data_IF_346043028412
#
_entry.id   IF_346043028412
#
_cell.length_a   1.000
_cell.length_b   1.000
_cell.length_c   1.000
_cell.angle_alpha   90.00
_cell.angle_beta   90.00
_cell.angle_gamma   90.00
#
_symmetry.space_group_name_H-M   'P 1'
#
loop_
_entity.id
_entity.type
_entity.pdbx_description
1 polymer ?
#
# COMPACT_ATOMS: atom_id res chain seq x y z
N UNK A 1 1.35 6.30 4.26
CA UNK A 1 -0.14 6.26 4.85
C UNK A 1 -0.98 7.17 6.21
N UNK A 2 -2.14 7.75 5.56
CA UNK A 2 -3.01 8.27 6.31
C UNK A 2 -4.09 7.03 7.11
N UNK A 3 -4.15 7.62 8.39
CA UNK A 3 -5.51 7.17 9.72
C UNK A 3 -5.88 8.05 9.94
N UNK A 4 -6.72 7.96 10.87
CA UNK A 4 -7.93 8.83 11.50
C UNK A 4 -7.03 9.38 12.18
N UNK A 5 -6.69 11.05 12.42
CA UNK A 5 -6.05 11.67 12.83
C UNK A 5 -4.01 11.13 13.06
N UNK A 6 -3.62 10.77 12.08
CA UNK A 6 -2.38 10.63 12.13
C UNK A 6 -1.86 10.40 10.74
N UNK A 7 -0.40 10.13 10.32
CA UNK A 7 -0.01 10.08 9.07
C UNK A 7 1.31 9.53 9.54
N UNK A 8 1.79 8.15 9.11
CA UNK A 8 2.70 7.56 8.84
C UNK A 8 3.83 7.42 7.71
N UNK A 9 4.32 7.81 7.48
CA UNK A 9 5.55 7.88 6.25
C UNK A 9 6.60 6.68 6.54
N UNK A 10 7.06 6.64 5.60
CA UNK A 10 8.72 5.36 5.63
C UNK A 10 8.59 5.08 3.51
N UNK A 11 9.78 4.44 3.88
CA UNK A 11 10.36 3.89 2.97
C UNK A 11 10.17 2.65 2.61
N UNK A 12 10.34 1.33 1.37
CA UNK A 12 10.12 0.22 1.48
C UNK A 12 12.23 -0.28 1.82
N UNK A 13 11.78 -1.45 2.38
CA UNK A 13 13.37 -2.10 2.41
C UNK A 13 13.78 -2.45 1.35
N UNK A 14 15.28 -2.13 1.58
CA UNK A 14 16.44 -2.16 0.34
C UNK A 14 17.25 -3.29 0.57
N UNK A 15 17.13 -3.59 2.15
CA UNK A 15 18.03 -4.58 2.69
C UNK A 15 17.27 -6.32 1.97
N UNK A 16 18.82 -7.33 1.82
CA UNK A 16 18.18 -8.76 1.49
C UNK A 16 17.37 -9.47 2.80
N UNK A 17 17.31 -8.64 4.31
CA UNK A 17 16.92 -9.39 5.04
C UNK A 17 15.36 -9.33 5.01
N UNK A 18 14.03 -9.82 5.25
CA UNK A 18 13.35 -9.89 5.59
C UNK A 18 13.06 -8.65 6.18
N UNK A 19 11.97 -7.98 6.22
CA UNK A 19 11.96 -6.85 7.31
C UNK A 19 10.58 -7.68 8.74
N UNK A 20 10.68 -7.41 9.23
CA UNK A 20 9.94 -7.46 10.82
C UNK A 20 8.62 -7.35 10.46
N UNK A 21 7.57 -7.81 9.92
CA UNK A 21 6.08 -8.00 9.60
C UNK A 21 5.19 -8.02 10.90
N UNK A 22 3.89 -7.39 10.75
CA UNK A 22 3.14 -7.65 12.05
C UNK A 22 2.72 -9.03 11.17
N UNK A 23 2.29 -9.98 12.35
CA UNK A 23 1.60 -11.31 12.14
C UNK A 23 0.63 -10.96 11.28
N UNK A 24 -0.19 -10.33 11.40
CA UNK A 24 -1.50 -10.01 10.50
C UNK A 24 -1.26 -9.85 9.00
N UNK A 25 -0.43 -9.12 8.89
CA UNK A 25 0.29 -8.81 7.38
C UNK A 25 1.24 -9.81 7.14
N UNK A 26 2.34 -10.55 7.93
CA UNK A 26 2.74 -12.27 7.31
C UNK A 26 1.78 -12.80 6.85
N UNK A 27 0.88 -13.42 7.73
CA UNK A 27 -0.09 -14.29 7.36
C UNK A 27 -0.75 -14.11 6.39
N UNK A 28 -1.13 -13.23 6.53
CA UNK A 28 -1.95 -12.80 4.92
C UNK A 28 -1.04 -12.97 3.86
N UNK A 29 0.03 -12.12 3.54
CA UNK A 29 0.88 -12.55 2.35
C UNK A 29 1.39 -14.25 2.60
N UNK A 30 1.19 -14.95 3.07
CA UNK A 30 1.94 -16.57 3.53
C UNK A 30 0.54 -16.86 2.77
N UNK A 31 -0.41 -16.46 2.79
CA UNK A 31 -1.83 -17.08 2.32
C UNK A 31 -1.91 -17.14 0.89
N UNK A 32 -1.25 -16.22 0.23
CA UNK A 32 -1.13 -15.25 -0.82
C UNK A 32 -1.12 -16.94 -1.96
N UNK A 33 -1.84 -16.57 -3.01
CA UNK A 33 -1.54 -17.32 -4.45
C UNK A 33 -0.34 -17.23 -4.97
N UNK A 34 1.05 -18.13 -5.74
CA UNK A 34 1.49 -17.88 -6.11
C UNK A 34 1.76 -16.85 -7.36
N UNK A 35 0.43 -16.89 -8.48
CA UNK A 35 0.13 -15.91 -9.31
C UNK A 35 0.32 -14.36 -8.67
N UNK A 36 -0.24 -14.22 -7.77
CA UNK A 36 -0.49 -13.08 -7.33
C UNK A 36 0.71 -12.32 -6.02
N UNK A 37 1.61 -13.60 -5.83
CA UNK A 37 2.81 -13.38 -4.83
C UNK A 37 4.01 -12.97 -6.13
N UNK A 38 4.35 -11.49 -5.59
CA UNK A 38 5.80 -10.89 -6.36
C UNK A 38 6.68 -11.25 -5.56
N UNK A 39 8.01 -11.20 -6.23
CA UNK A 39 9.49 -11.70 -5.68
C UNK A 39 9.80 -10.74 -4.52
N UNK A 40 9.24 -9.84 -4.05
CA UNK A 40 9.83 -8.62 -3.10
C UNK A 40 8.78 -8.79 -1.93
N UNK A 41 7.86 -9.45 -1.91
CA UNK A 41 6.79 -9.42 -0.86
C UNK A 41 7.11 -9.54 0.36
N UNK A 42 6.31 -8.64 0.75
CA UNK A 42 6.92 -7.90 2.39
C UNK A 42 7.91 -6.96 2.41
N UNK A 43 8.29 -6.36 1.33
CA UNK A 43 9.84 -5.33 1.48
C UNK A 43 9.12 -4.06 0.77
N UNK A 44 7.82 -3.82 0.20
CA UNK A 44 7.42 -3.06 -0.89
C UNK A 44 6.44 -2.20 0.70
N UNK A 45 7.19 -0.50 0.38
CA UNK A 45 6.59 0.40 1.81
C UNK A 45 4.81 0.24 2.23
N UNK A 46 4.45 -0.31 1.46
CA UNK A 46 2.71 -0.52 1.96
C UNK A 46 2.62 -1.74 3.19
N UNK A 47 3.64 -2.90 2.68
CA UNK A 47 3.07 -3.61 3.89
C UNK A 47 3.61 -3.55 5.09
N UNK A 48 5.09 -2.59 5.10
CA UNK A 48 5.67 -1.97 6.08
C UNK A 48 5.62 -1.12 7.19
N UNK A 49 4.54 -0.09 6.21
CA UNK A 49 3.65 1.00 7.01
C UNK A 49 2.66 0.71 7.42
N UNK A 50 1.98 -0.39 6.60
CA UNK A 50 0.68 -1.04 7.33
C UNK A 50 1.39 -1.70 9.11
N UNK A 51 2.26 -3.12 8.66
CA UNK A 51 2.97 -3.63 10.05
C UNK A 51 3.47 -2.79 10.73
N UNK A 52 3.89 -1.49 10.73
CA UNK A 52 4.29 -0.75 11.75
C UNK A 52 3.06 0.12 12.20
N UNK A 53 1.96 0.90 11.59
CA UNK A 53 0.75 1.28 12.31
C UNK A 53 -0.07 -0.03 12.97
N UNK A 54 0.16 -1.14 12.80
CA UNK A 54 -0.41 -2.37 12.99
C UNK A 54 0.25 -2.60 14.44
N UNK A 55 1.51 -2.69 14.65
CA UNK A 55 2.45 -2.90 15.55
C UNK A 55 2.36 -1.54 16.50
N UNK A 56 2.28 -0.68 16.41
CA UNK A 56 2.02 0.96 17.18
C UNK A 56 0.77 0.73 17.90
N UNK A 57 -0.62 0.39 16.75
CA UNK A 57 -1.79 0.33 17.47
C UNK A 57 -1.92 -0.30 18.68
N UNK A 58 -1.29 -2.23 18.85
CA UNK A 58 -1.21 -2.99 20.04
C UNK A 58 -0.40 -2.59 21.04
N UNK A 59 0.72 -1.91 20.36
CA UNK A 59 1.71 -1.23 21.80
C UNK A 59 0.88 0.02 22.69
N UNK A 60 -0.14 0.32 21.99
CA UNK A 60 -0.98 1.45 22.38
C UNK A 60 -2.19 0.63 23.13
N UNK A 61 -2.57 -0.37 22.96
CA UNK A 61 -3.73 -1.07 23.82
C UNK A 61 -3.60 -0.95 25.62
N UNK A 62 -4.18 -0.58 26.45
CA UNK A 62 -4.30 -0.39 27.42
C UNK A 62 -5.60 -1.65 28.19
N UNK A 63 -5.39 -1.91 29.31
CA UNK A 63 -6.77 -2.86 29.92
C UNK A 63 -6.56 -4.25 29.63
N UNK A 64 -7.81 -5.09 29.57
CA UNK A 64 -7.85 -6.46 29.00
C UNK A 64 -7.23 -6.53 27.75
N UNK A 65 -7.33 -5.89 27.25
CA UNK A 65 -5.89 -5.95 25.70
C UNK A 65 -5.28 -5.49 25.65
N UNK A 66 -4.33 -5.36 26.22
CA UNK A 66 -3.01 -5.50 26.30
C UNK A 66 -2.57 -6.71 26.34
N UNK A 67 -0.96 -6.61 25.78
CA UNK A 67 -0.55 -8.25 25.19
C UNK A 67 -1.78 -9.03 24.48
N UNK A 68 -2.47 -8.89 24.02
CA UNK A 68 -3.47 -9.79 23.57
C UNK A 68 -3.26 -9.18 21.87
N UNK A 69 -2.41 -10.39 21.04
CA UNK A 69 -2.65 -10.17 20.09
C UNK A 69 -3.56 -9.59 18.87
N UNK A 70 -3.93 -8.51 17.59
CA UNK A 70 -4.52 -8.14 17.73
C UNK A 70 -5.23 -8.91 16.31
N UNK A 71 -7.14 -9.14 16.53
CA UNK A 71 -7.44 -9.70 14.97
C UNK A 71 -7.68 -8.78 13.94
N UNK A 72 -8.05 -9.70 12.87
CA UNK A 72 -8.25 -9.23 11.50
C UNK A 72 -9.09 -7.98 11.29
N UNK A 73 -10.29 -8.34 12.34
CA UNK A 73 -11.56 -7.45 12.04
C UNK A 73 -11.14 -6.33 12.42
N UNK A 74 -10.49 -6.26 13.90
CA UNK A 74 -9.57 -5.01 14.71
C UNK A 74 -9.10 -4.18 13.65
N UNK A 75 -8.02 -4.78 13.25
CA UNK A 75 -7.22 -4.27 12.39
C UNK A 75 -8.12 -3.52 11.41
N UNK A 76 -8.69 -3.89 10.49
CA UNK A 76 -9.68 -3.48 9.88
C UNK A 76 -10.49 -2.68 10.44
N UNK A 77 -11.19 -2.59 11.44
CA UNK A 77 -11.88 -1.08 12.02
C UNK A 77 -10.85 0.08 12.41
N UNK A 78 -9.53 -0.20 12.58
CA UNK A 78 -8.49 1.02 12.42
C UNK A 78 -8.12 1.65 11.17
N UNK A 79 -7.99 0.39 10.55
CA UNK A 79 -7.94 1.26 8.88
C UNK A 79 -8.92 1.82 8.33
N UNK A 80 -10.32 1.83 9.11
CA UNK A 80 -11.04 1.96 8.26
C UNK A 80 -11.17 3.58 7.67
N UNK A 81 -11.07 3.83 6.33
CA UNK A 81 -10.75 4.94 5.40
C UNK A 81 -9.71 5.48 5.38
N UNK A 82 -8.35 4.81 5.85
CA UNK A 82 -7.19 4.87 5.80
C UNK A 82 -6.57 4.53 4.36
N UNK A 83 -6.35 5.54 4.09
CA UNK A 83 -5.39 5.97 2.29
C UNK A 83 -3.81 5.98 2.45
N UNK A 84 -2.99 5.26 1.27
CA UNK A 84 -2.39 4.94 1.31
C UNK A 84 -1.55 5.59 0.02
N UNK A 85 -0.55 6.47 -0.02
CA UNK A 85 -0.13 7.13 -1.54
C UNK A 85 1.40 6.61 -1.16
N UNK A 86 1.76 5.78 -2.38
CA UNK A 86 3.21 5.60 -2.82
C UNK A 86 4.14 6.07 -3.28
N UNK A 87 5.26 6.18 -3.77
CA UNK A 87 5.61 7.23 -4.88
C UNK A 87 7.27 6.49 -5.08
N UNK A 88 7.45 6.67 -6.02
CA UNK A 88 9.39 6.04 -6.41
C UNK A 88 10.44 7.30 -5.46
N UNK A 89 11.05 6.65 -4.58
CA UNK A 89 12.11 7.25 -4.20
C UNK A 89 13.52 6.81 -4.86
N UNK A 90 14.29 7.86 -6.10
CA UNK A 90 15.44 7.79 -6.60
C UNK A 90 16.47 8.57 -6.43
N UNK A 91 17.55 8.37 -7.35
CA UNK A 91 18.53 9.32 -7.16
C UNK A 91 18.16 11.17 -7.38
N UNK A 92 18.35 11.96 -6.58
CA UNK A 92 18.55 13.38 -7.09
C UNK A 92 18.40 14.00 -8.64
N UNK A 93 17.37 14.48 -9.00
CA UNK A 93 17.89 14.01 -10.57
C UNK A 93 16.93 13.02 -11.65
N UNK A 94 16.81 12.06 -11.09
CA UNK A 94 15.87 10.86 -11.92
C UNK A 94 14.00 11.69 -11.91
N UNK A 95 13.96 11.87 -13.37
CA UNK A 95 12.90 12.24 -13.73
C UNK A 95 11.40 11.25 -13.08
N UNK A 96 11.54 10.16 -13.00
CA UNK A 96 10.35 9.58 -11.83
C UNK A 96 10.50 9.59 -10.52
N UNK A 97 11.44 10.10 -10.20
CA UNK A 97 11.49 10.56 -8.18
C UNK A 97 10.41 11.18 -8.01
N UNK A 98 9.16 10.77 -6.86
CA UNK A 98 8.32 11.65 -6.40
C UNK A 98 7.14 11.43 -7.59
N UNK A 99 6.90 10.65 -8.46
CA UNK A 99 6.00 10.06 -9.00
C UNK A 99 5.37 8.88 -8.59
N UNK A 100 4.17 8.85 -8.56
CA UNK A 100 3.16 7.55 -8.02
C UNK A 100 3.39 6.52 -8.35
N UNK A 101 4.10 5.34 -7.47
CA UNK A 101 3.96 3.82 -7.65
C UNK A 101 2.77 3.45 -7.28
N UNK A 102 2.15 2.61 -8.29
CA UNK A 102 1.25 1.71 -7.79
C UNK A 102 1.05 1.06 -7.07
N UNK A 103 0.62 -0.13 -5.85
CA UNK A 103 1.48 -0.69 -5.10
C UNK A 103 1.14 -2.10 -6.21
N UNK A 104 2.00 -2.70 -5.68
CA UNK A 104 2.36 -4.40 -6.56
C UNK A 104 1.45 -5.26 -6.20
N UNK A 105 1.25 -6.73 -7.45
CA UNK A 105 -0.22 -7.22 -7.13
C UNK A 105 -0.20 -7.96 -5.38
N UNK A 106 0.56 -7.92 -4.86
CA UNK A 106 0.44 -8.57 -3.84
C UNK A 106 0.08 -7.59 -2.54
N UNK A 107 0.55 -6.33 -2.72
CA UNK A 107 0.55 -4.80 -1.56
C UNK A 107 -1.27 -5.00 -1.87
N UNK A 108 -1.55 -5.02 -3.41
CA UNK A 108 -2.84 -4.29 -3.91
C UNK A 108 -4.02 -5.49 -3.12
N UNK A 109 -3.74 -6.51 -3.04
CA UNK A 109 -4.59 -7.99 -1.95
C UNK A 109 -4.60 -7.80 -1.01
N UNK A 110 -3.38 -7.05 -0.40
CA UNK A 110 -3.25 -6.69 1.66
C UNK A 110 -4.18 -5.81 1.25
N UNK A 111 -3.77 -4.48 0.79
CA UNK A 111 -4.52 -3.37 0.94
C UNK A 111 -6.29 -3.45 1.03
N UNK A 112 -6.83 -4.44 -0.03
CA UNK A 112 -7.98 -4.54 0.06
C UNK A 112 -8.46 -5.56 0.97
N UNK A 113 -7.98 -6.22 1.36
CA UNK A 113 -8.41 -6.83 2.74
C UNK A 113 -8.24 -6.36 3.99
N UNK A 114 -7.67 -4.96 4.10
CA UNK A 114 -7.65 -4.43 5.11
C UNK A 114 -8.20 -3.21 4.99
N UNK A 115 -9.04 -3.34 3.72
CA UNK A 115 -9.95 -1.70 3.53
C UNK A 115 -9.10 -0.70 3.52
N UNK A 116 -7.80 -0.46 2.57
CA UNK A 116 -6.95 1.03 2.92
C UNK A 116 -7.25 0.94 1.06
N UNK A 117 -7.25 2.62 1.16
CA UNK A 117 -7.28 2.88 -0.42
C UNK A 117 -6.04 3.11 -1.29
N UNK A 118 -5.60 2.77 -1.79
CA UNK A 118 -4.47 3.35 -2.86
C UNK A 118 -4.96 4.59 -3.46
N UNK A 119 -4.30 5.89 -3.25
CA UNK A 119 -4.32 7.06 -3.92
C UNK A 119 -2.97 7.75 -4.27
N UNK A 120 -3.27 7.38 -5.79
CA UNK A 120 -2.92 8.76 -6.61
C UNK A 120 -3.02 10.31 -6.21
N UNK A 121 -2.10 10.82 -5.71
CA UNK A 121 -2.54 12.46 -5.62
C UNK A 121 -2.61 13.16 -6.89
N UNK A 122 -1.62 12.91 -8.27
CA UNK A 122 -2.19 13.41 -9.50
C UNK A 122 -3.05 13.02 -9.94
N UNK A 123 -4.25 12.13 -9.80
CA UNK A 123 -5.25 11.33 -10.27
C UNK A 123 -6.62 12.76 -9.83
N UNK A 124 -6.05 13.41 -8.85
CA UNK A 124 -7.33 14.31 -9.00
C UNK A 124 -7.63 15.39 -10.45
N UNK A 125 -8.06 14.92 -11.04
CA UNK A 125 -8.99 16.10 -12.07
C UNK A 125 -10.43 15.62 -12.31
N UNK A 126 -11.16 16.38 -11.63
CA UNK A 126 -12.52 16.35 -11.68
C UNK A 126 -12.66 16.66 -13.44
N UNK A 127 -12.65 16.20 -13.67
CA UNK A 127 -12.92 15.78 -15.53
C UNK A 127 -11.76 15.15 -16.78
N UNK A 128 -11.46 14.32 -17.00
CA UNK A 128 -11.51 13.60 -18.20
C UNK A 128 -12.11 12.00 -18.30
N UNK A 129 -13.15 12.48 -18.32
CA UNK A 129 -14.22 11.53 -19.23
C UNK A 129 -13.94 11.84 -20.76
N UNK A 130 -13.20 11.50 -21.51
CA UNK A 130 -12.61 11.83 -22.72
C UNK A 130 -12.28 9.75 -23.62
N UNK A 131 -13.11 9.42 -23.73
CA UNK A 131 -12.78 8.37 -24.41
C UNK A 131 -12.95 8.45 -25.77
N UNK A 132 -11.85 8.60 -26.80
CA UNK A 132 -12.01 8.60 -28.25
C UNK A 132 -11.08 8.70 -28.67
N UNK A 133 -9.83 7.79 -29.05
CA UNK A 133 -10.27 6.77 -30.54
C UNK A 133 -9.17 7.53 -31.07
N UNK A 134 -8.64 6.52 -31.55
CA UNK A 134 -7.17 6.78 -32.64
C UNK A 134 -7.83 6.88 -34.00
N UNK A 135 -7.26 7.77 -34.73
CA UNK A 135 -8.14 7.66 -36.80
C UNK A 135 -7.04 6.87 -37.09
N UNK A 136 -7.38 5.59 -37.33
CA UNK A 136 -7.19 4.70 -38.38
C UNK A 136 -7.50 5.13 -39.63
N UNK A 137 -6.82 5.65 -40.92
CA UNK A 137 -6.97 5.78 -42.59
C UNK A 137 -7.29 7.52 -42.73
N UNK A 138 -6.94 7.97 -43.69
CA UNK A 138 -6.77 7.09 -45.07
C UNK A 138 -6.01 7.86 -45.51
N UNK A 139 -5.11 7.98 -46.68
CA UNK A 139 -5.09 7.65 -48.46
C UNK A 139 -5.00 9.61 -48.83
N UNK A 140 -4.07 10.05 -49.38
CA UNK A 140 -4.16 10.68 -51.17
C UNK A 140 -3.45 11.61 -51.50
N UNK A 141 -3.40 11.64 -52.69
CA UNK A 141 -2.62 11.05 -53.44
C UNK A 141 -1.37 11.21 -54.18
#
# INVERSE_FOLDING_TARGET
LQVRGGTVTGTGSKVDQPPELHPLVGDFLATLPPQVRERNVGRCPEALLLSRYLASAEAARTGRKAGRRMSAGEARKMLKQARLTARHVREDGDPRHGAYAPPCRSCARLLDHFGVAAVDPGAHSPGAFGAGGAPLGGEAP
#
